data_IF_387901291908
#
_entry.id   IF_387901291908
#
_cell.length_a   1.000
_cell.length_b   1.000
_cell.length_c   1.000
_cell.angle_alpha   90.00
_cell.angle_beta   90.00
_cell.angle_gamma   90.00
#
_symmetry.space_group_name_H-M   'P 1'
#
loop_
_entity.id
_entity.type
_entity.pdbx_description
1 polymer ?
#
# COMPACT_ATOMS: atom_id res chain seq x y z
N UNK A 1 -1.34 13.64 19.30
CA UNK A 1 -0.40 13.90 19.90
C UNK A 1 0.14 12.28 20.15
N UNK A 2 1.76 12.79 20.60
CA UNK A 2 2.32 11.60 20.94
C UNK A 2 2.03 10.20 21.86
N UNK A 3 1.97 9.38 21.48
CA UNK A 3 1.79 8.38 22.10
C UNK A 3 0.06 7.55 22.24
N UNK A 4 -0.67 7.39 21.57
CA UNK A 4 -2.03 7.27 20.90
C UNK A 4 -1.47 5.84 20.92
N UNK A 5 -1.94 4.80 21.04
CA UNK A 5 -1.71 3.69 20.69
C UNK A 5 -3.05 3.25 19.53
N UNK A 6 -4.00 4.25 20.05
CA UNK A 6 -5.39 3.77 18.98
C UNK A 6 -4.67 3.91 17.08
N UNK A 7 -4.20 5.50 17.46
CA UNK A 7 -3.94 5.72 15.86
C UNK A 7 -2.86 4.74 14.99
N UNK A 8 -2.22 4.33 15.36
CA UNK A 8 -1.31 3.08 14.96
C UNK A 8 -2.17 1.71 14.65
N UNK A 9 -3.02 1.39 16.10
CA UNK A 9 -4.31 0.37 15.45
C UNK A 9 -4.97 0.35 14.75
N UNK A 10 -5.60 1.72 14.57
CA UNK A 10 -6.50 1.81 13.70
C UNK A 10 -5.56 1.82 11.79
N UNK A 11 -4.78 2.25 11.79
CA UNK A 11 -3.79 2.44 10.72
C UNK A 11 -3.57 1.05 10.40
N UNK A 12 -3.49 0.10 11.16
CA UNK A 12 -3.00 -1.12 11.38
C UNK A 12 -4.13 -1.97 10.95
N UNK A 13 -5.37 -1.75 11.13
CA UNK A 13 -6.83 -2.70 10.95
C UNK A 13 -7.04 -1.74 9.38
N UNK A 14 -6.79 -0.79 8.81
CA UNK A 14 -7.21 -0.71 8.08
C UNK A 14 -6.33 -1.24 6.61
N UNK A 15 -4.86 -1.29 6.90
CA UNK A 15 -3.81 -1.88 5.92
C UNK A 15 -4.21 -3.36 6.22
N UNK A 16 -4.55 -3.92 7.16
CA UNK A 16 -4.72 -5.71 7.32
C UNK A 16 -6.04 -6.21 7.53
N UNK A 17 -7.32 -5.83 7.36
CA UNK A 17 -8.53 -6.33 7.16
C UNK A 17 -8.90 -7.68 6.10
N UNK A 18 -8.40 -7.79 5.56
CA UNK A 18 -8.23 -8.82 4.21
C UNK A 18 -7.81 -10.08 4.69
N UNK A 19 -6.77 -9.44 5.39
CA UNK A 19 -5.82 -11.18 6.01
C UNK A 19 -6.22 -11.99 7.05
N UNK A 20 -6.42 -12.71 7.07
CA UNK A 20 -6.80 -14.14 8.11
C UNK A 20 -5.42 -14.80 8.00
N UNK A 21 -4.20 -14.97 7.65
CA UNK A 21 -2.87 -15.80 7.34
C UNK A 21 -2.38 -15.06 8.50
N UNK A 22 -2.34 -15.63 9.49
CA UNK A 22 -0.88 -14.81 10.52
C UNK A 22 -0.07 -16.15 10.80
N UNK A 23 0.75 -16.17 9.50
CA UNK A 23 2.22 -17.12 9.86
C UNK A 23 2.96 -16.64 10.96
N UNK A 24 3.21 -17.50 12.30
CA UNK A 24 4.14 -16.88 12.67
C UNK A 24 4.06 -15.81 13.68
N UNK A 25 2.75 -15.72 14.53
CA UNK A 25 2.63 -15.02 15.72
C UNK A 25 2.02 -13.32 15.21
N UNK A 26 1.03 -12.92 16.03
CA UNK A 26 0.83 -11.12 15.18
C UNK A 26 1.82 -10.02 15.09
N UNK A 27 1.97 -10.12 13.50
CA UNK A 27 2.80 -9.76 13.34
C UNK A 27 2.06 -7.79 13.31
N UNK A 28 0.93 -7.66 14.05
CA UNK A 28 0.21 -6.20 14.84
C UNK A 28 1.06 -6.02 16.02
N UNK A 29 0.98 -6.80 17.04
CA UNK A 29 1.86 -6.99 17.88
C UNK A 29 3.45 -6.36 17.73
N UNK A 30 4.26 -6.53 16.77
CA UNK A 30 5.38 -6.31 16.11
C UNK A 30 5.54 -5.16 16.21
N UNK A 31 4.72 -4.83 15.05
CA UNK A 31 4.51 -3.62 14.33
C UNK A 31 4.31 -2.03 15.45
N UNK A 32 3.82 -2.63 16.00
CA UNK A 32 2.72 -1.52 17.79
C UNK A 32 4.33 -1.39 18.11
N UNK A 33 5.51 -2.67 18.62
CA UNK A 33 6.49 -2.57 19.29
C UNK A 33 7.76 -1.56 18.87
N UNK A 34 8.04 -1.81 17.24
CA UNK A 34 8.43 -1.20 16.53
C UNK A 34 8.35 0.05 16.30
N UNK A 35 6.71 0.35 16.30
CA UNK A 35 6.31 1.89 15.81
C UNK A 35 6.55 3.02 17.27
N UNK A 36 6.66 2.34 18.52
CA UNK A 36 6.83 2.90 19.77
C UNK A 36 7.83 3.91 19.81
N UNK A 37 9.10 3.13 18.87
CA UNK A 37 10.22 3.82 18.49
C UNK A 37 10.63 5.05 17.83
N UNK A 38 9.38 4.64 17.11
CA UNK A 38 9.48 5.82 16.00
C UNK A 38 8.27 7.10 15.97
N UNK A 39 7.72 6.83 16.87
CA UNK A 39 5.91 7.66 16.59
C UNK A 39 6.24 8.99 16.33
N UNK A 40 7.38 9.94 16.99
CA UNK A 40 7.51 11.38 16.71
C UNK A 40 8.19 10.96 15.61
N UNK A 41 8.75 10.17 14.72
CA UNK A 41 9.07 10.47 13.22
C UNK A 41 7.63 10.38 12.46
N UNK A 42 7.18 9.11 12.64
CA UNK A 42 5.63 8.78 12.50
C UNK A 42 4.76 10.60 11.90
N UNK A 43 4.62 11.14 13.13
CA UNK A 43 3.35 12.54 13.14
C UNK A 43 4.29 13.35 11.99
N UNK A 44 5.79 13.66 11.70
CA UNK A 44 6.88 14.32 11.24
C UNK A 44 6.01 13.47 9.54
N UNK A 45 6.26 12.69 9.71
CA UNK A 45 6.29 11.81 7.49
C UNK A 45 4.49 11.92 7.53
N UNK A 46 3.50 11.53 7.90
CA UNK A 46 2.12 11.77 8.16
C UNK A 46 1.79 13.81 7.86
N UNK A 47 2.90 14.43 8.23
CA UNK A 47 2.17 15.96 8.22
C UNK A 47 2.79 16.03 6.56
N UNK A 48 4.36 15.39 6.71
CA UNK A 48 4.60 15.77 5.08
C UNK A 48 3.79 14.86 3.94
N UNK A 49 3.05 14.09 3.96
CA UNK A 49 2.11 13.32 3.53
C UNK A 49 0.44 14.11 3.34
N UNK A 50 0.45 15.13 4.24
CA UNK A 50 -1.11 15.68 4.86
C UNK A 50 -0.21 16.96 3.31
N UNK A 51 0.90 17.62 3.39
CA UNK A 51 1.12 18.56 2.84
C UNK A 51 1.55 18.09 0.95
N UNK A 52 1.52 17.02 1.13
CA UNK A 52 1.95 16.55 -0.94
C UNK A 52 1.09 16.91 -1.43
N UNK A 53 0.94 18.33 -2.18
CA UNK A 53 -0.24 18.82 -3.50
C UNK A 53 0.39 17.82 -4.93
N UNK A 54 1.39 17.88 -5.15
CA UNK A 54 1.66 17.72 -6.29
C UNK A 54 1.41 16.40 -7.01
N UNK A 55 0.62 15.57 -6.20
CA UNK A 55 0.53 13.72 -6.52
C UNK A 55 -0.06 13.37 -8.03
N UNK A 56 -0.50 14.14 -8.54
CA UNK A 56 -1.77 14.13 -9.33
C UNK A 56 -0.95 14.42 -10.94
N UNK A 57 -0.32 15.61 -10.53
CA UNK A 57 1.17 16.46 -11.74
C UNK A 57 2.19 15.19 -11.77
N UNK A 58 2.49 15.16 -10.72
CA UNK A 58 3.50 14.00 -10.88
C UNK A 58 3.36 12.42 -11.37
N UNK A 59 1.92 12.13 -11.30
CA UNK A 59 1.63 10.94 -12.11
C UNK A 59 1.47 11.39 -13.51
N UNK A 60 1.19 12.25 -14.16
CA UNK A 60 0.96 12.47 -15.10
C UNK A 60 2.12 12.74 -15.90
N UNK A 61 3.16 12.92 -15.07
CA UNK A 61 4.78 12.78 -15.81
C UNK A 61 5.05 11.46 -15.91
N UNK A 62 4.77 10.52 -15.05
CA UNK A 62 5.07 9.23 -15.59
C UNK A 62 5.50 8.15 -16.67
N UNK A 63 6.31 8.07 -17.33
CA UNK A 63 6.24 8.08 -19.03
C UNK A 63 7.14 6.53 -19.11
N UNK A 64 7.37 5.85 -17.83
CA UNK A 64 7.85 4.48 -17.81
C UNK A 64 6.95 3.59 -17.96
N UNK A 65 6.91 2.16 -18.39
CA UNK A 65 5.69 1.18 -17.97
C UNK A 65 5.77 1.43 -16.75
N UNK A 66 4.31 0.91 -16.01
CA UNK A 66 3.94 1.30 -15.19
C UNK A 66 2.98 -0.12 -14.32
N UNK A 67 3.53 -0.65 -13.36
CA UNK A 67 2.77 -1.79 -12.92
C UNK A 67 1.67 -1.38 -11.75
N UNK A 68 0.36 -0.77 -11.33
CA UNK A 68 0.01 -0.71 -10.59
C UNK A 68 -1.41 -2.35 -9.92
N UNK A 69 -0.55 -2.24 -8.30
CA UNK A 69 -0.94 -3.35 -7.85
C UNK A 69 -1.93 -2.83 -6.70
N UNK A 70 -2.97 -3.24 -6.36
CA UNK A 70 -4.12 -2.68 -5.41
C UNK A 70 -5.31 -4.14 -4.80
N UNK A 71 -5.31 -3.98 -3.18
CA UNK A 71 -6.16 -4.89 -2.80
C UNK A 71 -7.60 -4.58 -2.93
N UNK A 72 -8.35 -5.15 -3.23
CA UNK A 72 -10.01 -5.22 -3.19
C UNK A 72 -10.57 -4.61 -2.19
N UNK A 73 -9.76 -4.92 -0.96
CA UNK A 73 -10.17 -4.75 0.66
C UNK A 73 -9.75 -3.68 0.88
N UNK A 74 -8.63 -3.36 0.35
CA UNK A 74 -7.77 -2.11 0.77
C UNK A 74 -8.79 -0.45 1.15
N UNK A 75 -8.46 -0.41 2.60
CA UNK A 75 -9.56 0.64 2.91
C UNK A 75 -8.01 2.26 3.29
N UNK A 76 -6.84 1.88 3.20
CA UNK A 76 -6.30 3.21 3.09
C UNK A 76 -6.04 3.62 1.77
N UNK A 77 -5.59 2.81 0.86
CA UNK A 77 -6.22 3.14 -0.46
C UNK A 77 -7.44 2.63 -1.56
N UNK A 78 -8.66 3.08 -1.32
CA UNK A 78 -9.45 1.94 -1.51
C UNK A 78 -9.43 2.07 -2.96
N UNK A 79 -9.93 0.86 -3.78
CA UNK A 79 -9.86 0.74 -5.35
C UNK A 79 -10.07 1.59 -5.87
N UNK A 80 -11.36 2.23 -5.90
CA UNK A 80 -12.20 3.27 -6.52
C UNK A 80 -10.59 4.75 -6.66
N UNK A 81 -10.01 4.95 -5.74
CA UNK A 81 -9.00 6.08 -6.02
C UNK A 81 -7.75 5.58 -6.41
N UNK A 82 -7.31 4.16 -5.91
CA UNK A 82 -6.02 3.17 -6.90
C UNK A 82 -6.57 3.49 -8.67
N UNK A 83 -7.36 3.13 -8.94
CA UNK A 83 -8.22 3.30 -10.73
C UNK A 83 -7.85 4.13 -11.30
N UNK A 84 -8.22 5.57 -10.24
CA UNK A 84 -7.87 7.38 -10.96
C UNK A 84 -6.34 7.66 -10.75
N UNK A 85 -5.90 6.59 -9.57
CA UNK A 85 -4.50 7.49 -9.82
C UNK A 85 -3.62 6.40 -11.23
N UNK A 86 -3.95 5.22 -11.37
CA UNK A 86 -3.23 4.22 -12.38
C UNK A 86 -4.30 5.70 -14.01
N UNK A 87 -5.30 5.40 -14.21
CA UNK A 87 -5.63 6.60 -15.02
C UNK A 87 -4.50 7.60 -15.84
N UNK A 88 -4.30 8.15 -14.49
CA UNK A 88 -2.92 9.47 -14.81
C UNK A 88 -1.88 9.03 -15.66
N UNK A 89 -1.38 7.43 -15.02
CA UNK A 89 -0.20 7.27 -15.86
C UNK A 89 -0.10 6.73 -17.40
N UNK A 90 0.21 7.33 -18.05
CA UNK A 90 0.58 7.35 -19.20
C UNK A 90 0.19 5.46 -20.05
N UNK A 91 1.17 4.96 -19.38
CA UNK A 91 1.68 3.81 -19.38
C UNK A 91 1.52 2.51 -18.42
N UNK A 92 0.28 2.81 -18.11
CA UNK A 92 -0.24 1.55 -16.64
C UNK A 92 -0.67 0.48 -16.92
N UNK A 93 -0.70 -0.44 -16.10
CA UNK A 93 -1.09 -1.34 -16.45
C UNK A 93 -1.73 -2.05 -14.92
N UNK A 94 -2.87 -2.09 -14.35
CA UNK A 94 -3.74 -2.30 -13.20
C UNK A 94 -4.13 -3.52 -13.10
N UNK A 95 -3.36 -4.10 -11.62
CA UNK A 95 -3.72 -5.55 -10.96
C UNK A 95 -4.44 -5.20 -10.11
N UNK A 96 -6.00 -6.34 -9.57
CA UNK A 96 -5.90 -6.20 -8.31
C UNK A 96 -6.31 -7.24 -7.99
N UNK A 97 -5.63 -7.73 -6.61
CA UNK A 97 -5.54 -8.94 -5.78
C UNK A 97 -7.17 -9.07 -4.83
N UNK A 98 -7.59 -10.20 -4.83
CA UNK A 98 -9.20 -10.58 -4.58
C UNK A 98 -8.74 -10.60 -3.29
N UNK A 99 -9.36 -10.38 -2.15
CA UNK A 99 -9.36 -10.78 -0.48
C UNK A 99 -7.97 -10.39 -0.14
N UNK A 100 -7.93 -9.07 -0.54
CA UNK A 100 -6.88 -8.89 -0.15
C UNK A 100 -6.46 -7.16 0.28
N UNK A 101 -5.87 -6.77 1.49
CA UNK A 101 -5.96 -5.12 1.96
C UNK A 101 -4.79 -4.21 1.62
N UNK A 102 -4.51 -3.55 2.07
CA UNK A 102 -3.18 -2.46 1.85
C UNK A 102 -1.87 -3.84 2.12
N UNK A 103 -1.58 -4.18 2.80
CA UNK A 103 -0.38 -4.63 2.76
C UNK A 103 0.14 -6.10 2.14
N UNK A 104 -0.11 -5.93 0.76
CA UNK A 104 -0.39 -6.81 -0.02
C UNK A 104 1.12 -8.03 -0.06
N UNK A 105 2.00 -7.60 0.41
CA UNK A 105 3.70 -8.46 -0.01
C UNK A 105 3.42 -9.05 1.26
N UNK A 106 2.77 -8.75 2.19
CA UNK A 106 2.45 -10.08 4.04
C UNK A 106 0.96 -10.78 3.56
N UNK A 107 0.18 -10.07 2.64
CA UNK A 107 -1.00 -10.86 2.71
C UNK A 107 -1.44 -11.98 1.38
N UNK A 108 -0.46 -11.24 0.35
CA UNK A 108 -1.00 -12.13 -0.58
C UNK A 108 0.97 -12.35 -1.54
N UNK A 109 1.94 -12.38 -1.03
CA UNK A 109 3.33 -12.68 -1.47
C UNK A 109 3.46 -13.24 -2.48
N UNK A 110 2.56 -14.45 -2.54
CA UNK A 110 3.10 -15.40 -3.61
C UNK A 110 2.07 -14.93 -5.24
N UNK A 111 0.96 -14.28 -5.03
CA UNK A 111 0.37 -13.97 -6.37
C UNK A 111 0.66 -11.94 -6.60
N UNK A 112 1.17 -11.50 -5.71
CA UNK A 112 2.21 -10.53 -6.16
C UNK A 112 3.65 -10.77 -6.87
N UNK A 113 4.05 -11.48 -6.42
CA UNK A 113 5.37 -12.09 -7.24
C UNK A 113 5.19 -12.29 -8.71
N UNK A 114 3.95 -13.16 -8.32
CA UNK A 114 3.29 -13.85 -10.32
C UNK A 114 2.98 -12.49 -10.80
N UNK A 115 2.69 -11.89 -10.35
CA UNK A 115 1.90 -10.40 -11.28
C UNK A 115 3.35 -9.60 -11.48
N UNK A 116 4.09 -9.57 -11.05
CA UNK A 116 5.30 -8.11 -10.86
C UNK A 116 6.30 -9.82 -11.79
N UNK A 117 6.57 -10.71 -11.93
CA UNK A 117 7.29 -11.43 -12.73
C UNK A 117 6.84 -11.59 -14.05
N UNK A 118 5.34 -11.45 -14.65
CA UNK A 118 4.24 -11.29 -15.69
C UNK A 118 4.88 -10.25 -16.40
N UNK A 119 4.63 -9.07 -15.12
CA UNK A 119 4.75 -7.77 -15.93
C UNK A 119 6.26 -7.27 -16.57
N UNK A 120 7.23 -7.67 -15.65
CA UNK A 120 8.98 -7.68 -16.51
C UNK A 120 9.08 -8.64 -17.39
N UNK A 121 8.50 -9.57 -17.47
CA UNK A 121 8.64 -10.27 -18.53
C UNK A 121 7.41 -10.29 -19.98
N UNK A 122 7.30 -9.01 -19.62
CA UNK A 122 6.65 -8.46 -21.04
C UNK A 122 7.72 -7.28 -21.60
N UNK A 123 8.10 -6.84 -20.25
CA UNK A 123 9.01 -5.88 -20.84
C UNK A 123 10.15 -6.06 -21.74
N UNK A 124 10.73 -7.29 -21.88
CA UNK A 124 11.97 -8.03 -22.22
C UNK A 124 11.63 -8.30 -23.37
N UNK A 125 10.40 -8.00 -24.05
CA UNK A 125 9.93 -8.72 -25.79
C UNK A 125 10.03 -7.38 -26.50
#
# INVERSE_FOLDING_TARGET
>A
EAGDDKAILLMMKWGYEGSKAFIGGNPVKKIINSSREIIEILSVDLKACNNYKSGKESLEKINCPTLCIFGDLDKMVPLKVGNKMSELIKNSETKVITDCGHMIIFEKAFEMRKIVKEFILKLKK
#
